data_IF_996878477661
#
_entry.id   IF_996878477661
#
_cell.length_a   1.000
_cell.length_b   1.000
_cell.length_c   1.000
_cell.angle_alpha   90.00
_cell.angle_beta   90.00
_cell.angle_gamma   90.00
#
_symmetry.space_group_name_H-M   'P 1'
#
loop_
_entity.id
_entity.type
_entity.pdbx_description
1 polymer ?
#
# COMPACT_ATOMS: atom_id res chain seq x y z
N UNK A 1 -13.71 -15.81 11.04
CA UNK A 1 -14.30 -14.89 12.46
C UNK A 1 -13.52 -13.50 12.60
N UNK A 2 -13.42 -12.77 12.90
CA UNK A 2 -12.21 -11.60 13.28
C UNK A 2 -12.02 -11.72 15.04
N UNK A 3 -10.76 -12.19 15.60
CA UNK A 3 -10.64 -10.89 16.79
C UNK A 3 -10.51 -9.32 16.73
N UNK A 4 -10.72 -9.01 17.66
CA UNK A 4 -10.63 -7.30 17.50
C UNK A 4 -10.50 -7.02 19.03
N UNK A 5 -8.95 -6.73 19.44
CA UNK A 5 -8.41 -6.14 20.47
C UNK A 5 -7.88 -4.69 20.65
N UNK A 6 -8.39 -4.58 20.93
CA UNK A 6 -8.26 -2.37 22.01
C UNK A 6 -7.06 -2.39 21.91
N UNK A 7 -6.03 -1.96 21.05
CA UNK A 7 -4.76 -1.54 22.06
C UNK A 7 -4.73 -0.24 23.13
N UNK A 8 -4.27 -1.08 24.38
CA UNK A 8 -3.98 -0.28 25.13
C UNK A 8 -2.58 0.45 25.33
N UNK A 9 -2.65 1.43 26.03
CA UNK A 9 -0.92 2.40 26.25
C UNK A 9 -1.19 3.65 25.67
N UNK A 10 -1.13 4.25 26.43
CA UNK A 10 -1.04 5.93 26.29
C UNK A 10 0.23 6.68 25.35
N UNK A 11 1.18 6.23 25.88
CA UNK A 11 2.46 6.56 25.18
C UNK A 11 2.58 5.88 23.34
N UNK A 12 1.94 5.22 23.60
CA UNK A 12 1.81 4.10 22.16
C UNK A 12 0.45 4.73 20.96
N UNK A 13 -0.27 5.10 21.88
CA UNK A 13 -1.62 5.51 21.07
C UNK A 13 -0.98 6.68 20.70
N UNK A 14 -0.23 7.91 21.13
CA UNK A 14 0.26 9.44 21.45
C UNK A 14 1.12 8.89 19.93
N UNK A 15 2.16 7.93 20.54
CA UNK A 15 2.81 7.91 18.98
C UNK A 15 2.39 7.92 17.48
N UNK A 16 1.10 7.01 17.78
CA UNK A 16 0.55 6.27 16.39
C UNK A 16 -0.75 7.31 15.75
N UNK A 17 -1.24 8.52 17.11
CA UNK A 17 -2.58 9.26 16.56
C UNK A 17 -2.14 9.60 15.44
N UNK A 18 -3.13 10.42 14.54
CA UNK A 18 -3.16 11.24 13.19
C UNK A 18 -4.75 11.78 13.32
N UNK A 19 -5.37 12.75 12.63
CA UNK A 19 -6.53 13.65 12.27
C UNK A 19 -7.41 12.77 12.46
N UNK A 20 -8.23 13.55 13.80
CA UNK A 20 -9.33 12.82 14.31
C UNK A 20 -9.43 10.69 14.86
N UNK A 21 -8.21 10.61 14.50
CA UNK A 21 -8.16 8.88 14.90
C UNK A 21 -6.90 8.73 16.11
N UNK A 22 -7.81 8.47 17.11
CA UNK A 22 -6.67 7.92 18.38
C UNK A 22 -6.96 6.51 19.08
N UNK A 23 -7.97 5.48 18.35
CA UNK A 23 -8.62 4.49 18.93
C UNK A 23 -8.10 3.86 17.72
N UNK A 24 -7.37 2.77 18.08
CA UNK A 24 -6.59 1.66 17.41
C UNK A 24 -6.86 0.16 17.53
N UNK A 25 -7.30 -0.60 16.62
CA UNK A 25 -7.06 -1.94 17.41
C UNK A 25 -6.08 -3.18 16.76
N UNK A 26 -5.82 -4.19 17.59
CA UNK A 26 -5.20 -5.22 16.90
C UNK A 26 -6.38 -6.21 16.08
N UNK A 27 -6.46 -6.71 15.34
CA UNK A 27 -7.19 -7.22 14.42
C UNK A 27 -6.56 -8.24 13.81
N UNK A 28 -6.73 -9.43 13.76
CA UNK A 28 -6.23 -11.00 13.56
C UNK A 28 -8.11 -11.68 12.48
N UNK A 29 -7.45 -12.41 11.79
CA UNK A 29 -8.90 -13.86 12.05
C UNK A 29 -8.31 -14.89 12.02
N UNK A 30 -9.26 -15.51 12.61
CA UNK A 30 -9.43 -16.92 13.69
C UNK A 30 -9.26 -17.77 12.64
N UNK A 31 -10.48 -17.83 11.64
CA UNK A 31 -10.37 -18.99 10.82
C UNK A 31 -9.99 -18.44 9.66
N UNK A 32 -9.28 -19.36 8.79
CA UNK A 32 -9.28 -19.77 7.52
C UNK A 32 -8.82 -20.86 7.06
N UNK A 33 -9.49 -21.78 7.39
CA UNK A 33 -9.30 -23.07 7.08
C UNK A 33 -10.02 -23.45 5.93
N UNK A 34 -11.09 -22.52 5.42
CA UNK A 34 -11.48 -22.77 4.10
C UNK A 34 -11.03 -22.06 3.23
N UNK A 35 -9.81 -21.22 3.42
CA UNK A 35 -8.93 -20.05 2.66
C UNK A 35 -7.62 -21.26 2.19
N UNK A 36 -7.66 -22.34 1.06
CA UNK A 36 -6.01 -23.06 0.91
C UNK A 36 -4.82 -22.14 1.26
N UNK A 37 -5.03 -20.84 0.91
CA UNK A 37 -3.23 -20.03 0.71
C UNK A 37 -3.47 -19.51 2.44
N UNK A 38 -4.22 -19.43 3.07
CA UNK A 38 -4.09 -19.15 4.82
C UNK A 38 -2.79 -19.64 5.39
N UNK A 39 -2.26 -20.72 5.24
CA UNK A 39 -1.36 -21.53 5.45
C UNK A 39 0.03 -20.82 5.35
N UNK A 40 0.18 -19.99 4.66
CA UNK A 40 1.30 -18.96 4.26
C UNK A 40 1.27 -17.60 4.98
N UNK A 41 0.21 -17.36 5.46
CA UNK A 41 -0.25 -15.68 6.68
C UNK A 41 0.38 -15.90 7.49
N UNK A 42 1.01 -15.29 8.34
CA UNK A 42 1.34 -14.27 9.85
C UNK A 42 -0.10 -14.63 10.26
N UNK A 43 0.10 -15.27 11.40
CA UNK A 43 -0.41 -15.44 12.54
C UNK A 43 -0.92 -14.04 13.69
N UNK A 44 -0.68 -12.80 13.84
CA UNK A 44 -0.24 -12.13 14.16
C UNK A 44 -1.13 -10.93 13.88
N UNK A 45 -1.95 -10.28 14.79
CA UNK A 45 -2.89 -9.58 14.74
C UNK A 45 -2.40 -8.03 13.79
N UNK A 46 -2.74 -7.77 12.94
CA UNK A 46 -2.62 -6.06 12.59
C UNK A 46 -3.70 -4.88 13.25
N UNK A 47 -2.55 -3.63 12.94
CA UNK A 47 -3.02 -2.39 13.68
C UNK A 47 -3.95 -1.36 12.80
N UNK A 48 -5.17 -0.94 12.62
CA UNK A 48 -5.63 -0.38 12.31
C UNK A 48 -6.70 0.40 12.85
N UNK A 49 -7.11 1.37 12.64
CA UNK A 49 -7.72 2.07 13.39
C UNK A 49 -9.17 1.57 13.98
N UNK A 50 -9.58 1.97 15.39
CA UNK A 50 -10.52 1.24 15.46
C UNK A 50 -11.95 1.16 15.06
N UNK A 51 -12.16 1.88 13.97
CA UNK A 51 -13.70 2.06 13.06
C UNK A 51 -13.24 1.04 12.03
N UNK A 52 -12.49 0.52 11.72
CA UNK A 52 -11.96 -0.55 10.83
C UNK A 52 -12.99 -1.37 11.12
N UNK A 53 -13.30 -2.01 12.04
CA UNK A 53 -13.71 -3.24 12.50
C UNK A 53 -15.58 -2.86 12.24
N UNK A 54 -16.10 -2.20 11.97
CA UNK A 54 -17.08 -1.57 11.32
C UNK A 54 -17.31 -2.04 10.00
N UNK A 55 -16.06 -2.36 9.06
CA UNK A 55 -15.90 -2.66 8.00
C UNK A 55 -15.88 -4.03 7.50
N UNK A 56 -15.42 -4.80 8.70
CA UNK A 56 -14.90 -6.30 8.54
C UNK A 56 -15.74 -6.98 8.01
N UNK A 57 -16.95 -7.08 8.18
CA UNK A 57 -17.87 -7.77 7.38
C UNK A 57 -18.19 -7.75 6.31
N UNK A 58 -18.16 -6.63 5.71
CA UNK A 58 -18.56 -5.77 4.63
C UNK A 58 -16.92 -6.09 3.57
N UNK A 59 -15.94 -5.91 4.25
CA UNK A 59 -15.01 -6.39 3.17
C UNK A 59 -14.92 -8.07 3.31
N UNK A 60 -14.89 -8.79 3.93
CA UNK A 60 -15.17 -10.29 3.99
C UNK A 60 -15.69 -10.66 3.30
N UNK A 61 -16.73 -10.16 2.85
CA UNK A 61 -18.05 -10.87 2.17
C UNK A 61 -18.09 -9.70 0.38
N UNK A 62 -17.43 -8.76 0.77
CA UNK A 62 -17.12 -7.93 -0.88
C UNK A 62 -17.02 -9.35 -2.42
N UNK A 63 -17.89 -8.98 -3.07
CA UNK A 63 -17.44 -9.89 -4.05
C UNK A 63 -17.07 -9.39 -5.37
N UNK A 64 -15.63 -10.52 -5.46
CA UNK A 64 -14.83 -10.34 -5.87
C UNK A 64 -14.91 -11.04 -7.49
N UNK A 65 -14.68 -10.34 -8.67
CA UNK A 65 -14.86 -10.67 -10.26
C UNK A 65 -13.88 -11.45 -10.70
N UNK A 66 -13.48 -12.12 -11.88
CA UNK A 66 -12.65 -12.83 -11.66
C UNK A 66 -12.04 -12.13 -12.86
N UNK A 67 -12.29 -10.89 -13.85
CA UNK A 67 -11.63 -9.93 -14.19
C UNK A 67 -11.23 -8.43 -13.52
N UNK A 68 -11.87 -8.39 -12.33
CA UNK A 68 -10.93 -7.59 -11.55
C UNK A 68 -9.13 -7.79 -11.60
N UNK A 69 -8.30 -6.68 -11.44
CA UNK A 69 -7.24 -6.34 -11.05
C UNK A 69 -7.04 -5.45 -9.73
N UNK A 70 -6.20 -5.68 -9.02
CA UNK A 70 -5.86 -5.42 -7.70
C UNK A 70 -4.23 -5.03 -7.41
N UNK A 71 -4.04 -3.73 -7.15
CA UNK A 71 -2.73 -3.35 -6.57
C UNK A 71 -2.34 -2.89 -5.22
N UNK A 72 -1.96 -4.09 -4.61
CA UNK A 72 -1.76 -4.05 -3.28
C UNK A 72 -0.52 -3.99 -2.89
N UNK A 73 -0.27 -3.52 -1.56
CA UNK A 73 0.83 -2.57 -0.92
C UNK A 73 1.04 -2.18 0.33
N UNK A 74 1.87 -2.40 1.26
CA UNK A 74 2.40 -1.45 2.47
C UNK A 74 2.13 -0.21 1.51
N UNK A 75 1.12 0.68 2.81
CA UNK A 75 1.50 2.28 2.37
C UNK A 75 2.89 3.45 1.52
N UNK A 76 3.32 4.00 1.24
CA UNK A 76 3.95 3.98 0.31
C UNK A 76 5.30 3.30 -0.19
N UNK A 77 4.96 1.85 -0.72
CA UNK A 77 5.82 1.17 -1.39
C UNK A 77 5.98 1.56 -2.55
N UNK A 78 5.23 2.50 -3.29
CA UNK A 78 5.05 2.45 -5.07
C UNK A 78 3.78 2.08 -5.20
N UNK A 79 2.70 1.98 -4.80
CA UNK A 79 1.43 1.86 -5.35
C UNK A 79 0.90 2.96 -6.68
N UNK A 80 0.96 3.88 -6.31
CA UNK A 80 0.77 4.77 -7.22
C UNK A 80 1.35 4.62 -8.88
N UNK A 81 2.27 4.26 -8.56
CA UNK A 81 3.58 4.53 -10.16
C UNK A 81 3.38 2.91 -10.57
N UNK A 82 2.86 1.94 -9.98
CA UNK A 82 1.83 0.48 -10.52
C UNK A 82 0.69 0.39 -10.59
N UNK A 83 -0.48 1.23 -9.94
CA UNK A 83 -1.58 1.72 -10.43
C UNK A 83 -1.69 2.03 -11.89
N UNK A 84 -0.83 3.17 -12.26
CA UNK A 84 -0.32 3.89 -13.07
C UNK A 84 0.06 2.98 -14.44
N UNK A 85 1.10 2.16 -14.18
CA UNK A 85 1.72 1.14 -15.26
C UNK A 85 0.73 0.37 -15.36
N UNK A 86 -0.39 -0.32 -14.20
CA UNK A 86 -1.22 -1.09 -14.53
C UNK A 86 -2.43 -1.14 -15.37
N UNK A 87 -2.86 0.61 -15.36
CA UNK A 87 -3.74 1.16 -16.07
C UNK A 87 -3.59 1.03 -17.77
N UNK A 88 -2.08 1.82 -17.46
CA UNK A 88 -2.09 2.09 -18.78
C UNK A 88 -2.19 1.21 -19.89
N UNK A 89 -1.10 -0.39 -19.50
CA UNK A 89 -0.69 -1.51 -19.98
C UNK A 89 -2.35 -2.24 -20.06
N UNK A 90 -3.42 -2.26 -19.72
CA UNK A 90 -4.59 -2.69 -19.75
C UNK A 90 -5.33 -2.30 -20.51
N UNK A 91 -5.51 -0.66 -20.90
CA UNK A 91 -6.25 -0.01 -21.26
C UNK A 91 -5.35 0.23 -22.82
N UNK A 92 -4.52 -0.44 -23.21
CA UNK A 92 -3.69 -0.11 -24.53
C UNK A 92 -3.07 1.05 -24.72
N UNK A 93 -2.59 1.31 -23.63
CA UNK A 93 -1.77 2.48 -23.88
C UNK A 93 -2.61 3.78 -23.90
N UNK A 94 -3.69 3.58 -23.48
CA UNK A 94 -4.75 5.50 -24.13
C UNK A 94 -4.21 6.37 -22.95
N UNK A 95 -2.85 7.02 -22.93
CA UNK A 95 -2.48 8.22 -21.93
C UNK A 95 -3.54 9.28 -22.04
N UNK A 96 -4.03 9.36 -22.54
CA UNK A 96 -5.22 10.49 -22.93
C UNK A 96 -6.38 9.98 -22.02
N UNK A 97 -7.02 9.03 -22.08
CA UNK A 97 -7.82 8.61 -20.98
C UNK A 97 -7.53 8.32 -19.61
N UNK A 98 -6.37 7.87 -19.60
CA UNK A 98 -5.69 8.17 -17.77
C UNK A 98 -5.70 9.51 -17.35
N UNK A 99 -5.10 10.79 -18.67
CA UNK A 99 -5.17 11.88 -17.80
C UNK A 99 -6.51 12.21 -17.27
N UNK A 100 -7.13 12.07 -18.13
CA UNK A 100 -8.91 12.74 -18.07
C UNK A 100 -9.45 12.21 -17.04
N UNK A 101 -8.81 10.89 -15.95
CA UNK A 101 -9.54 10.25 -14.85
C UNK A 101 -8.60 10.33 -13.49
N UNK A 102 -8.70 10.68 -12.20
CA UNK A 102 -8.02 10.69 -11.69
C UNK A 102 -7.66 9.68 -10.96
N UNK A 103 -6.51 8.74 -10.56
CA UNK A 103 -6.19 7.80 -10.24
C UNK A 103 -6.91 7.12 -9.38
N UNK A 104 -7.59 7.87 -8.54
CA UNK A 104 -8.57 7.44 -7.55
C UNK A 104 -9.92 6.91 -8.16
N UNK A 105 -10.23 7.42 -9.10
CA UNK A 105 -11.59 7.41 -10.38
C UNK A 105 -11.13 5.86 -11.28
N UNK A 106 -10.00 5.72 -11.39
CA UNK A 106 -9.26 4.63 -12.13
C UNK A 106 -9.40 3.25 -11.52
N UNK A 107 -8.78 3.38 -10.03
CA UNK A 107 -7.90 2.84 -8.64
C UNK A 107 -9.10 3.20 -7.45
N UNK A 108 -10.52 3.14 -6.95
CA UNK A 108 -10.88 2.93 -5.84
C UNK A 108 -10.14 2.51 -4.47
N UNK A 109 -9.83 3.74 -3.81
CA UNK A 109 -9.39 2.89 -2.31
C UNK A 109 -10.17 1.98 -1.77
N UNK A 110 -10.33 0.85 -1.56
CA UNK A 110 -10.83 -0.31 -1.02
C UNK A 110 -11.34 0.17 0.20
N UNK A 111 -10.60 0.38 1.00
CA UNK A 111 -10.75 0.55 2.47
C UNK A 111 -11.15 1.60 2.93
N UNK A 112 -10.80 3.03 2.22
CA UNK A 112 -10.77 4.45 2.53
C UNK A 112 -11.48 4.36 3.56
N UNK A 113 -12.83 4.73 3.63
CA UNK A 113 -13.67 4.68 4.65
C UNK A 113 -13.74 3.99 5.78
N UNK A 114 -12.51 2.91 6.06
CA UNK A 114 -12.23 2.40 7.34
C UNK A 114 -11.00 2.72 8.16
N UNK A 115 -10.61 3.75 6.95
CA UNK A 115 -9.03 4.26 7.75
C UNK A 115 -8.98 5.72 7.49
N UNK A 116 -9.84 6.21 6.84
CA UNK A 116 -9.71 7.83 7.08
C UNK A 116 -10.69 8.42 7.81
N UNK A 117 -10.92 9.41 8.07
CA UNK A 117 -12.12 10.06 8.87
C UNK A 117 -13.11 10.66 7.97
N UNK A 118 -13.06 10.33 6.71
CA UNK A 118 -13.55 10.87 5.94
C UNK A 118 -15.20 10.43 5.28
N UNK A 119 -15.52 9.42 4.62
CA UNK A 119 -16.49 8.92 4.74
C UNK A 119 -16.72 7.85 5.09
N UNK A 120 -18.10 6.60 5.44
CA UNK A 120 -18.25 5.53 5.78
C UNK A 120 -18.07 4.68 4.24
N UNK A 121 -16.91 3.28 5.13
CA UNK A 121 -16.80 2.66 4.22
C UNK A 121 -18.05 1.78 3.33
N UNK A 122 -18.90 1.45 4.08
CA UNK A 122 -19.92 0.93 3.05
C UNK A 122 -20.27 1.48 2.10
N UNK A 123 -20.20 3.13 1.61
CA UNK A 123 -20.56 3.78 0.74
C UNK A 123 -19.56 3.62 -0.41
N UNK A 124 -18.31 3.54 0.20
CA UNK A 124 -17.18 3.03 -0.94
C UNK A 124 -17.28 1.90 -1.22
N UNK A 125 -17.50 0.57 -0.44
CA UNK A 125 -17.61 -0.68 -1.48
C UNK A 125 -18.82 -0.85 -2.20
N UNK A 126 -20.10 0.24 -1.64
CA UNK A 126 -21.12 0.00 -2.78
C UNK A 126 -20.85 0.40 -4.27
N UNK A 127 -19.98 2.01 -4.08
CA UNK A 127 -19.60 2.32 -5.01
C UNK A 127 -18.98 1.25 -6.24
N UNK A 128 -17.99 0.89 -5.36
CA UNK A 128 -17.40 -0.02 -5.99
C UNK A 128 -17.40 -1.67 -6.51
N UNK A 129 -18.65 -2.11 -5.65
CA UNK A 129 -20.08 -3.15 -6.17
C UNK A 129 -20.51 -2.74 -7.71
N UNK A 130 -20.94 -1.52 -7.75
CA UNK A 130 -21.47 -0.71 -8.98
C UNK A 130 -20.98 -0.66 -10.25
N UNK A 131 -19.40 -0.69 -10.00
CA UNK A 131 -18.82 -0.21 -10.89
C UNK A 131 -18.49 -1.36 -12.12
N UNK A 132 -18.84 -0.94 -13.46
CA UNK A 132 -18.75 -2.00 -14.36
C UNK A 132 -17.31 -2.50 -14.58
N UNK A 133 -17.06 -3.84 -15.15
CA UNK A 133 -16.11 -4.87 -15.26
C UNK A 133 -15.51 -4.23 -16.34
N UNK A 134 -14.24 -4.45 -16.43
CA UNK A 134 -13.48 -4.64 -15.49
C UNK A 134 -13.07 -3.82 -14.62
N UNK A 135 -12.32 -4.29 -13.08
CA UNK A 135 -12.39 -3.26 -11.95
C UNK A 135 -11.00 -3.28 -11.50
N UNK A 136 -10.45 -1.81 -12.10
CA UNK A 136 -8.71 -1.56 -11.39
C UNK A 136 -8.95 -1.08 -9.11
N UNK A 137 -8.59 -2.22 -8.59
CA UNK A 137 -8.91 -1.60 -7.01
C UNK A 137 -7.44 -1.35 -6.65
N UNK A 138 -7.23 -0.87 -5.34
CA UNK A 138 -6.44 -0.31 -4.73
C UNK A 138 -6.26 -0.75 -3.31
N UNK A 139 -5.77 -1.26 -2.95
CA UNK A 139 -5.96 -1.47 -0.88
C UNK A 139 -4.51 -1.73 -0.83
N UNK A 140 -4.54 -1.40 0.63
CA UNK A 140 -3.22 -2.13 1.62
C UNK A 140 -3.74 -2.48 2.92
N UNK A 141 -4.53 -3.18 2.51
CA UNK A 141 -5.17 -4.21 3.42
C UNK A 141 -4.46 -5.63 3.25
N UNK A 142 -3.74 -6.28 4.38
CA UNK A 142 -2.74 -7.00 4.88
C UNK A 142 -3.69 -8.71 3.68
N UNK A 143 -2.83 -9.45 3.24
CA UNK A 143 -3.12 -10.67 2.86
C UNK A 143 -4.71 -11.01 3.65
N UNK A 144 -4.69 -11.36 5.41
CA UNK A 144 -5.82 -11.93 6.40
C UNK A 144 -7.22 -11.21 6.07
N UNK A 145 -6.67 -9.87 6.12
CA UNK A 145 -8.18 -8.82 6.28
C UNK A 145 -8.85 -8.30 4.83
N UNK A 146 -8.29 -8.91 3.31
CA UNK A 146 -8.76 -8.71 2.27
C UNK A 146 -10.24 -9.78 2.12
N UNK A 147 -10.85 -9.41 1.45
CA UNK A 147 -12.25 -10.49 0.85
C UNK A 147 -11.76 -11.80 0.57
N UNK A 148 -12.77 -12.41 1.31
CA UNK A 148 -12.33 -14.14 0.79
C UNK A 148 -12.55 -14.95 -0.30
N UNK A 149 -13.36 -13.78 -0.80
CA UNK A 149 -13.25 -14.82 -2.42
C UNK A 149 -12.65 -14.03 -3.35
N UNK A 150 -11.58 -13.06 -2.63
CA UNK A 150 -10.03 -12.52 -3.91
C UNK A 150 -9.26 -13.91 -3.84
N UNK A 151 -9.44 -15.27 -2.75
CA UNK A 151 -8.55 -16.32 -2.84
C UNK A 151 -9.06 -17.36 -3.41
N UNK A 152 -10.66 -17.49 -3.85
CA UNK A 152 -10.88 -18.41 -4.07
C UNK A 152 -11.39 -18.12 -6.01
N UNK A 153 -11.73 -16.67 -6.19
CA UNK A 153 -12.09 -16.04 -7.60
C UNK A 153 -10.61 -16.11 -7.85
N UNK A 154 -9.47 -15.86 -7.70
CA UNK A 154 -8.20 -15.96 -7.93
C UNK A 154 -7.81 -14.72 -9.04
N UNK A 155 -8.43 -13.01 -8.60
CA UNK A 155 -8.47 -11.96 -9.65
C UNK A 155 -7.16 -12.18 -10.12
N UNK A 156 -6.48 -11.22 -11.25
CA UNK A 156 -5.06 -10.34 -10.59
C UNK A 156 -4.36 -9.66 -9.77
N UNK A 157 -3.66 -9.89 -9.23
CA UNK A 157 -2.91 -9.41 -7.93
C UNK A 157 -1.77 -8.81 -8.46
N UNK A 158 -1.51 -7.47 -8.61
CA UNK A 158 -0.22 -6.94 -8.69
C UNK A 158 0.34 -6.36 -6.92
N UNK A 159 1.26 -6.99 -6.46
CA UNK A 159 1.80 -6.63 -4.87
C UNK A 159 3.29 -5.94 -5.43
N UNK A 160 3.27 -4.49 -5.09
CA UNK A 160 4.79 -4.10 -4.40
C UNK A 160 5.23 -3.58 -3.10
N UNK A 161 6.31 -4.22 -2.83
CA UNK A 161 7.53 -3.74 -1.92
C UNK A 161 8.50 -2.85 -1.81
N UNK A 162 8.83 -2.58 -1.07
CA UNK A 162 9.98 -1.49 -0.91
C UNK A 162 10.93 -1.61 0.66
N UNK A 163 11.99 -1.07 0.02
CA UNK A 163 12.95 -0.79 0.97
C UNK A 163 12.14 -0.36 2.57
N UNK A 164 12.53 -0.79 3.62
CA UNK A 164 11.72 -0.26 5.08
C UNK A 164 11.79 0.62 5.41
N UNK A 165 13.42 1.38 5.06
CA UNK A 165 13.55 2.35 6.00
C UNK A 165 13.36 3.47 4.70
N UNK A 166 13.29 3.56 3.63
CA UNK A 166 12.69 4.62 2.34
C UNK A 166 11.06 4.70 2.78
N UNK A 167 10.75 2.91 3.15
CA UNK A 167 8.84 3.02 3.34
C UNK A 167 8.40 4.17 4.45
N UNK A 168 9.36 3.68 5.64
CA UNK A 168 8.81 4.67 7.12
C UNK A 168 9.20 6.03 6.89
N UNK A 169 10.63 6.14 6.11
CA UNK A 169 10.53 7.83 6.17
C UNK A 169 9.30 8.47 4.98
N UNK A 170 9.17 7.37 3.42
CA UNK A 170 7.91 8.38 2.91
C UNK A 170 6.54 8.10 3.80
N UNK A 171 6.25 7.03 4.59
CA UNK A 171 5.08 7.35 5.51
C UNK A 171 4.99 8.30 6.38
N UNK A 172 6.26 8.30 6.71
CA UNK A 172 6.50 10.34 8.27
C UNK A 172 5.63 11.27 7.19
N UNK A 173 6.63 11.70 6.29
CA UNK A 173 6.27 12.38 5.17
C UNK A 173 4.62 13.07 4.91
N UNK A 174 4.55 11.28 4.68
CA UNK A 174 2.91 11.28 4.30
C UNK A 174 1.77 11.91 5.22
N UNK A 175 2.39 11.18 6.22
CA UNK A 175 1.39 11.26 7.70
C UNK A 175 0.98 11.83 8.03
N UNK A 176 2.60 13.18 8.25
CA UNK A 176 2.82 14.51 8.91
C UNK A 176 1.59 15.26 7.46
N UNK A 177 1.93 15.67 6.29
CA UNK A 177 1.43 16.34 5.69
C UNK A 177 -0.03 15.78 5.04
N UNK A 178 -0.74 14.77 4.83
CA UNK A 178 -1.75 14.79 4.70
C UNK A 178 -2.55 13.95 5.42
N UNK A 179 -2.32 13.41 6.97
CA UNK A 179 -3.16 13.28 7.78
C UNK A 179 -2.75 13.88 9.24
N UNK A 180 -2.36 15.13 9.37
CA UNK A 180 -1.82 15.61 10.33
C UNK A 180 -0.96 14.88 11.53
N UNK A 181 -0.28 14.13 11.33
CA UNK A 181 0.41 13.52 12.10
C UNK A 181 1.45 14.21 13.04
N UNK A 182 1.37 14.48 14.38
CA UNK A 182 1.88 15.64 15.25
C UNK A 182 3.51 15.00 15.60
N UNK A 183 3.70 13.47 16.02
CA UNK A 183 4.92 12.92 16.37
C UNK A 183 5.88 13.27 15.28
N UNK A 184 7.56 13.25 16.24
CA UNK A 184 8.76 13.45 15.73
C UNK A 184 8.98 12.02 14.29
N UNK A 185 10.00 12.20 13.24
CA UNK A 185 10.65 11.28 12.64
C UNK A 185 10.91 9.80 14.00
N UNK A 186 11.33 9.81 14.63
CA UNK A 186 12.08 9.01 15.99
C UNK A 186 10.48 8.38 16.32
N UNK A 187 9.34 9.35 17.16
CA UNK A 187 8.32 8.67 17.45
C UNK A 187 7.28 8.17 16.74
N UNK A 188 7.51 7.97 14.53
CA UNK A 188 7.04 7.20 14.03
C UNK A 188 7.81 5.85 13.94
N UNK A 189 9.28 5.88 13.93
CA UNK A 189 10.33 5.00 13.95
C UNK A 189 9.84 3.95 14.88
N UNK A 190 9.81 4.34 16.53
CA UNK A 190 9.39 3.76 17.46
C UNK A 190 8.39 2.78 17.21
N UNK A 191 6.92 3.74 16.78
CA UNK A 191 5.68 3.27 16.62
C UNK A 191 5.52 1.96 15.87
N UNK A 192 6.13 2.10 14.81
CA UNK A 192 6.56 1.17 13.75
C UNK A 192 7.18 -0.18 13.83
N UNK A 193 8.58 0.30 14.77
CA UNK A 193 9.25 -0.80 15.12
C UNK A 193 8.39 -2.04 16.39
N UNK A 194 7.42 -1.19 16.92
CA UNK A 194 6.09 -1.51 17.92
C UNK A 194 5.16 -2.16 16.69
N UNK A 195 4.73 -2.11 15.66
CA UNK A 195 4.09 -2.90 15.05
C UNK A 195 2.69 -1.84 14.86
N UNK A 196 2.84 -0.33 15.55
CA UNK A 196 1.97 0.36 15.71
C UNK A 196 1.90 1.31 14.96
N UNK A 197 1.62 1.36 13.46
CA UNK A 197 1.52 2.10 12.75
C UNK A 197 0.32 1.32 11.68
N UNK A 198 -0.19 2.19 10.89
CA UNK A 198 -1.37 1.89 10.07
C UNK A 198 -1.20 0.70 9.40
N UNK A 199 -1.79 -0.74 9.34
CA UNK A 199 -1.36 -2.15 8.42
C UNK A 199 -0.50 -2.59 9.00
N UNK A 200 0.48 -2.51 9.73
CA UNK A 200 1.45 -3.34 10.66
C UNK A 200 1.36 -4.76 11.33
N UNK A 201 1.64 -5.63 11.27
CA UNK A 201 3.44 -5.48 11.66
C UNK A 201 3.60 -5.63 9.80
N UNK A 202 4.45 -4.94 9.55
CA UNK A 202 5.04 -4.37 8.39
C UNK A 202 5.94 -5.66 7.34
N UNK A 203 6.73 -6.36 8.59
CA UNK A 203 7.55 -7.75 7.95
C UNK A 203 6.06 -8.74 7.43
N UNK A 204 5.17 -9.07 8.56
CA UNK A 204 4.29 -9.86 7.90
C UNK A 204 3.46 -9.32 6.50
N UNK A 205 2.81 -8.01 6.86
CA UNK A 205 2.55 -8.08 5.61
C UNK A 205 3.17 -8.09 4.11
N UNK A 206 4.54 -7.93 4.13
CA UNK A 206 5.42 -8.55 3.09
C UNK A 206 5.76 -9.66 2.90
N UNK A 207 5.99 -10.70 3.83
CA UNK A 207 6.16 -12.22 3.78
C UNK A 207 5.22 -13.06 3.17
N UNK A 208 3.81 -12.57 3.72
CA UNK A 208 2.48 -13.36 3.14
C UNK A 208 2.35 -13.19 1.63
N UNK A 209 2.60 -11.60 1.16
CA UNK A 209 2.47 -11.81 -0.19
C UNK A 209 3.97 -12.62 -1.10
N UNK A 210 4.72 -12.71 -0.55
CA UNK A 210 5.92 -13.44 -0.58
C UNK A 210 6.06 -14.65 -0.97
N UNK A 211 5.95 -15.23 0.02
CA UNK A 211 5.07 -16.54 0.47
C UNK A 211 4.30 -17.29 -0.72
N UNK A 212 2.97 -15.97 -1.30
CA UNK A 212 1.78 -16.22 -2.26
C UNK A 212 2.97 -16.01 -3.38
N UNK A 213 3.78 -15.50 -3.85
CA UNK A 213 4.57 -14.66 -5.00
C UNK A 213 4.42 -15.64 -6.20
N UNK A 214 4.87 -17.23 -6.01
CA UNK A 214 4.47 -18.01 -7.15
C UNK A 214 3.20 -18.15 -7.73
N UNK A 215 2.19 -18.19 -6.85
CA UNK A 215 0.25 -18.37 -7.54
C UNK A 215 0.67 -17.28 -8.62
N UNK A 216 -0.16 -17.97 -9.83
CA UNK A 216 -0.45 -17.71 -11.16
C UNK A 216 -0.96 -16.41 -10.75
N UNK A 217 -1.67 -15.86 -10.02
CA UNK A 217 -2.60 -14.70 -10.51
C UNK A 217 -1.70 -13.57 -9.64
N UNK A 218 -0.65 -13.79 -8.82
CA UNK A 218 0.03 -12.51 -8.16
C UNK A 218 1.47 -12.17 -8.93
N UNK A 219 1.48 -10.96 -9.29
CA UNK A 219 2.86 -10.72 -9.32
C UNK A 219 3.42 -9.96 -8.16
N UNK A 220 4.50 -10.53 -7.77
CA UNK A 220 5.43 -9.99 -7.08
C UNK A 220 6.50 -8.60 -7.36
N UNK A 221 6.36 -7.38 -7.11
CA UNK A 221 6.85 -6.36 -7.42
C UNK A 221 8.22 -5.89 -6.71
N UNK A 222 9.09 -5.13 -7.16
CA UNK A 222 9.85 -4.13 -6.08
C UNK A 222 10.50 -2.84 -6.41
N UNK A 223 10.24 -1.34 -5.80
CA UNK A 223 10.28 -0.52 -6.38
C UNK A 223 11.97 -0.27 -5.94
N UNK A 224 12.16 -0.73 -5.96
CA UNK A 224 13.35 -0.89 -6.45
C UNK A 224 14.09 -1.57 -7.69
N UNK A 225 12.91 -2.76 -8.21
CA UNK A 225 13.38 -2.91 -9.42
C UNK A 225 12.77 -2.10 -10.43
N UNK A 226 11.89 -1.30 -10.21
CA UNK A 226 11.16 -0.60 -11.09
C UNK A 226 12.26 0.46 -10.97
N UNK A 227 12.41 0.80 -10.54
CA UNK A 227 13.77 2.21 -10.52
C UNK A 227 14.87 1.64 -10.55
N UNK A 228 15.82 0.30 -11.04
CA UNK A 228 16.85 0.01 -11.70
C UNK A 228 16.32 -0.45 -13.11
N UNK A 229 15.43 -1.07 -14.10
CA UNK A 229 14.94 -1.41 -14.78
C UNK A 229 13.63 -1.37 -14.82
N UNK A 230 12.66 -0.51 -15.08
CA UNK A 230 12.00 0.02 -15.26
C UNK A 230 10.98 -0.83 -16.94
N UNK A 231 11.78 -0.98 -17.78
CA UNK A 231 11.56 -1.39 -19.28
C UNK A 231 11.38 -2.66 -19.05
N UNK A 232 12.31 -3.03 -18.37
CA UNK A 232 11.93 -5.08 -17.92
C UNK A 232 10.93 -5.45 -16.59
N UNK A 233 10.61 -4.20 -15.98
CA UNK A 233 9.24 -4.49 -15.29
C UNK A 233 8.04 -4.12 -15.57
N UNK A 234 7.93 -3.37 -16.93
CA UNK A 234 6.91 -3.34 -17.55
C UNK A 234 6.58 -4.29 -18.60
N UNK A 235 7.35 -4.82 -19.01
CA UNK A 235 7.48 -6.46 -20.31
C UNK A 235 7.42 -7.18 -18.93
N UNK A 236 7.62 -7.64 -17.94
CA UNK A 236 7.11 -8.64 -17.12
C UNK A 236 5.24 -8.73 -16.36
N UNK A 237 5.71 -7.07 -15.94
CA UNK A 237 4.16 -6.59 -15.60
C UNK A 237 3.13 -6.98 -17.28
N UNK A 238 3.01 -6.60 -17.97
CA UNK A 238 2.31 -6.99 -19.41
C UNK A 238 2.03 -8.26 -19.86
N UNK A 239 3.34 -8.67 -19.69
CA UNK A 239 3.10 -10.77 -19.63
C UNK A 239 2.06 -11.18 -18.74
N UNK A 240 2.02 -10.79 -17.30
CA UNK A 240 1.52 -11.13 -16.38
C UNK A 240 0.21 -10.54 -16.83
N UNK A 241 -0.41 -9.35 -17.27
CA UNK A 241 -1.89 -8.93 -17.39
C UNK A 241 -2.35 -9.15 -19.06
N UNK A 242 -2.04 -10.33 -19.39
CA UNK A 242 -1.55 -10.95 -20.47
C UNK A 242 -1.83 -9.98 -21.71
N UNK A 243 -1.06 -9.43 -21.85
CA UNK A 243 -0.67 -8.41 -22.86
C UNK A 243 0.37 -8.19 -23.37
N UNK A 244 0.20 -8.00 -24.57
CA UNK A 244 1.98 -7.87 -25.95
C UNK A 244 1.90 -6.05 -26.01
N UNK A 245 3.08 -5.85 -25.71
CA UNK A 245 3.92 -4.39 -26.06
C UNK A 245 4.56 -4.56 -27.13
N UNK A 246 5.32 -3.99 -27.74
CA UNK A 246 6.49 -3.83 -28.57
C UNK A 246 7.69 -2.76 -27.95
N UNK A 247 8.86 -3.59 -28.03
CA UNK A 247 9.92 -2.25 -27.73
C UNK A 247 9.87 -1.09 -27.64
N UNK A 248 8.91 -0.28 -28.85
CA UNK A 248 8.44 1.07 -28.80
C UNK A 248 7.79 1.17 -27.72
N UNK A 249 6.93 0.64 -27.27
CA UNK A 249 5.22 1.27 -26.81
C UNK A 249 6.14 1.02 -25.24
N UNK A 250 7.06 0.10 -25.03
CA UNK A 250 7.70 -0.16 -23.32
C UNK A 250 8.48 1.28 -23.01
N UNK A 251 9.28 1.58 -23.64
CA UNK A 251 9.98 3.20 -23.83
C UNK A 251 8.84 3.99 -23.75
N UNK A 252 8.06 4.26 -24.73
CA UNK A 252 6.66 5.29 -24.54
C UNK A 252 6.16 5.41 -22.75
N UNK A 253 5.83 4.01 -22.62
CA UNK A 253 5.36 4.01 -21.35
C UNK A 253 6.10 4.36 -20.21
N UNK A 254 7.48 3.80 -20.32
CA UNK A 254 8.85 4.04 -19.12
C UNK A 254 8.79 5.19 -19.26
N UNK A 255 8.89 6.07 -20.08
CA UNK A 255 8.93 7.76 -19.74
C UNK A 255 8.21 8.04 -19.51
N UNK A 256 6.68 7.77 -20.02
CA UNK A 256 5.33 8.35 -19.36
C UNK A 256 5.17 8.46 -17.66
N UNK A 257 5.81 6.95 -17.33
CA UNK A 257 6.02 6.51 -15.48
C UNK A 257 7.44 6.96 -15.39
N UNK A 258 8.18 8.04 -15.92
CA UNK A 258 9.58 8.73 -15.68
C UNK A 258 9.14 9.72 -14.06
N UNK A 259 9.60 9.82 -13.28
CA UNK A 259 9.36 10.51 -11.95
C UNK A 259 9.24 12.17 -12.54
N UNK A 260 9.47 12.63 -13.50
CA UNK A 260 9.52 14.11 -13.93
C UNK A 260 7.86 14.19 -14.47
N UNK A 261 7.59 13.17 -15.35
CA UNK A 261 5.94 13.15 -16.25
C UNK A 261 5.35 13.28 -15.10
N UNK A 262 5.42 11.75 -14.28
CA UNK A 262 4.37 11.64 -13.40
C UNK A 262 3.78 12.80 -12.34
N UNK A 263 5.31 13.38 -11.84
CA UNK A 263 4.80 14.38 -10.51
C UNK A 263 4.70 15.78 -11.49
N UNK A 264 4.08 15.83 -12.81
CA UNK A 264 3.53 17.05 -13.62
C UNK A 264 2.34 16.39 -13.88
N UNK A 265 1.76 15.29 -13.75
CA UNK A 265 0.40 14.52 -14.16
C UNK A 265 -0.33 14.76 -13.11
N UNK A 266 -1.25 15.67 -13.25
CA UNK A 266 -2.28 15.82 -12.07
C UNK A 266 -3.65 15.05 -11.82
N UNK A 267 -3.44 13.86 -13.01
CA UNK A 267 -4.39 12.67 -12.33
C UNK A 267 -3.62 11.61 -11.68
N UNK A 268 -2.42 11.65 -11.57
CA UNK A 268 -1.58 10.73 -10.31
C UNK A 268 -0.79 11.72 -9.60
N UNK A 269 -0.64 12.95 -9.29
CA UNK A 269 0.34 13.67 -8.69
C UNK A 269 -0.30 14.19 -6.63
N UNK A 270 -2.15 13.98 -7.11
CA UNK A 270 -2.55 14.04 -5.98
C UNK A 270 -2.36 15.91 -5.39
N UNK A 271 -2.23 16.83 -6.19
CA UNK A 271 -1.41 18.07 -5.98
C UNK A 271 -3.02 18.89 -5.73
N UNK A 272 -4.04 18.78 -6.53
CA UNK A 272 -5.06 19.38 -5.89
C UNK A 272 -5.58 18.78 -4.96
N UNK A 273 -5.47 17.18 -4.34
CA UNK A 273 -6.15 16.81 -3.47
C UNK A 273 -5.91 17.48 -1.87
N UNK A 274 -4.23 17.19 -2.02
CA UNK A 274 -3.52 18.08 -1.20
C UNK A 274 -4.27 19.57 -1.22
N UNK A 275 -4.16 20.31 -1.70
CA UNK A 275 -4.39 21.92 -2.08
C UNK A 275 -5.88 21.75 -1.18
N UNK A 276 -6.49 21.03 -1.65
CA UNK A 276 -8.13 20.80 -0.87
C UNK A 276 -7.91 20.48 0.26
N UNK A 277 -6.99 19.79 0.91
CA UNK A 277 -6.91 19.48 2.16
C UNK A 277 -7.25 20.58 2.97
N UNK A 278 -8.92 20.37 4.03
CA UNK A 278 -9.28 22.40 4.48
C UNK A 278 -8.17 22.49 6.00
N UNK A 279 -7.50 23.83 5.78
CA UNK A 279 -6.90 24.30 6.64
C UNK A 279 -7.40 23.34 8.36
N UNK A 280 -8.84 23.42 8.90
CA UNK A 280 -9.14 22.61 9.62
C UNK A 280 -8.70 21.34 9.76
N UNK A 281 -8.34 20.56 8.98
CA UNK A 281 -7.45 19.09 8.44
C UNK A 281 -6.24 18.86 9.10
N UNK A 282 -5.89 19.88 8.43
CA UNK A 282 -4.28 19.57 8.37
C UNK A 282 -4.13 21.26 8.56
N UNK A 283 -3.59 21.70 9.60
CA UNK A 283 -2.93 23.76 9.84
C UNK A 283 -1.56 23.40 9.75
N UNK A 284 -0.70 22.66 10.19
CA UNK A 284 0.74 22.44 9.88
C UNK A 284 1.07 21.82 8.49
N UNK A 285 0.80 21.55 7.48
CA UNK A 285 1.02 21.02 6.23
C UNK A 285 2.45 21.77 5.77
N UNK A 286 3.73 21.12 5.50
CA UNK A 286 4.58 21.66 4.98
C UNK A 286 4.31 22.77 3.74
N UNK A 287 4.64 23.32 3.34
CA UNK A 287 4.57 24.94 2.39
C UNK A 287 4.61 23.93 0.94
N UNK A 288 5.99 23.32 0.78
CA UNK A 288 7.22 22.54 0.05
C UNK A 288 6.69 20.68 -0.30
N UNK A 289 5.47 20.87 0.59
CA UNK A 289 5.33 19.16 0.59
C UNK A 289 4.46 18.59 -1.07
N UNK A 290 5.10 17.74 -1.35
CA UNK A 290 4.70 16.96 -2.79
C UNK A 290 4.28 15.53 -2.61
N UNK A 291 3.29 15.16 -2.99
CA UNK A 291 2.99 13.65 -2.50
C UNK A 291 4.14 12.94 -3.46
N UNK A 292 4.14 13.26 -4.62
CA UNK A 292 5.26 12.74 -5.44
C UNK A 292 6.65 13.32 -4.82
N UNK A 293 7.43 13.21 -3.48
CA UNK A 293 8.05 13.71 -3.05
C UNK A 293 9.92 13.71 -4.08
N UNK A 294 10.68 12.69 -3.78
CA UNK A 294 11.73 12.57 -4.21
C UNK A 294 11.87 11.33 -5.04
N UNK A 295 11.24 10.50 -4.92
CA UNK A 295 10.79 8.97 -6.75
C UNK A 295 12.54 8.50 -6.74
N UNK A 296 13.15 8.46 -5.46
CA UNK A 296 14.85 7.90 -5.21
C UNK A 296 14.50 6.54 -4.53
N UNK A 297 15.33 5.50 -4.37
CA UNK A 297 16.32 4.38 -3.75
C UNK A 297 17.15 5.23 -2.54
N UNK A 298 17.46 5.19 -1.33
CA UNK A 298 18.23 5.87 -0.32
C UNK A 298 17.94 6.76 0.17
N UNK A 299 16.76 7.41 -0.17
CA UNK A 299 16.98 8.78 0.34
C UNK A 299 16.73 8.96 2.43
N UNK A 300 16.52 7.60 2.62
CA UNK A 300 16.26 7.80 4.17
C UNK A 300 17.81 7.83 5.01
N UNK A 301 19.19 7.86 4.26
CA UNK A 301 20.30 8.37 4.37
C UNK A 301 20.42 9.88 4.66
N UNK A 302 19.49 10.59 3.75
CA UNK A 302 19.48 12.31 3.73
C UNK A 302 18.77 12.58 5.32
N UNK A 303 18.16 12.17 5.82
CA UNK A 303 17.19 12.16 6.80
C UNK A 303 16.94 11.38 8.34
N UNK A 304 17.35 10.40 8.33
CA UNK A 304 17.24 9.67 9.60
C UNK A 304 19.26 9.28 9.88
N UNK A 305 19.35 9.36 11.07
CA UNK A 305 20.70 9.09 11.88
C UNK A 305 20.71 7.97 11.49
N UNK A 306 22.54 7.65 11.39
CA UNK A 306 22.58 6.13 11.79
C UNK A 306 22.22 5.08 12.72
N UNK A 307 22.42 5.90 13.71
CA UNK A 307 20.94 4.85 14.90
C UNK A 307 20.26 4.20 14.70
N UNK A 308 19.07 5.19 13.69
CA UNK A 308 17.57 4.50 13.67
C UNK A 308 18.08 3.79 12.42
N UNK A 309 19.10 4.19 11.20
CA UNK A 309 19.48 3.09 10.64
C UNK A 309 19.45 1.78 10.87
N UNK A 310 20.87 1.91 12.15
CA UNK A 310 21.05 0.72 12.05
C UNK A 310 19.70 -0.41 13.52
N UNK A 311 19.17 0.57 14.10
CA UNK A 311 18.31 -0.10 14.64
C UNK A 311 16.83 -0.59 13.93
N UNK A 312 16.60 0.06 12.60
CA UNK A 312 15.83 -0.54 11.86
C UNK A 312 16.57 -1.80 11.06
N UNK A 313 17.73 -2.00 10.61
CA UNK A 313 18.53 -2.88 10.02
C UNK A 313 18.25 -3.98 10.91
N UNK A 314 18.82 -4.18 12.22
CA UNK A 314 18.52 -5.30 13.12
C UNK A 314 17.22 -5.50 13.77
N UNK A 315 16.22 -4.66 13.20
CA UNK A 315 14.71 -5.40 13.66
C UNK A 315 14.54 -6.21 12.16
N UNK A 316 14.89 -5.63 11.10
CA UNK A 316 14.16 -6.59 10.07
C UNK A 316 15.03 -7.86 10.07
N UNK A 317 16.65 -7.64 10.18
CA UNK A 317 17.15 -9.37 10.64
C UNK A 317 16.30 -9.65 11.24
N UNK A 318 15.99 -9.67 12.76
CA UNK A 318 15.25 -10.54 13.64
C UNK A 318 14.34 -10.80 13.14
N UNK A 319 13.29 -10.37 12.79
CA UNK A 319 11.93 -10.12 11.86
C UNK A 319 11.99 -11.21 11.08
N UNK A 320 12.74 -11.57 10.17
CA UNK A 320 12.96 -12.35 8.75
C UNK A 320 13.21 -13.48 9.76
N UNK A 321 14.37 -13.84 10.71
CA UNK A 321 14.05 -15.13 11.14
C UNK A 321 13.67 -15.44 12.11
N UNK A 322 12.77 -14.93 12.91
CA UNK A 322 11.53 -15.11 13.80
C UNK A 322 10.65 -15.25 13.14
N UNK A 323 10.60 -14.82 11.74
CA UNK A 323 9.16 -15.55 11.00
C UNK A 323 9.52 -17.15 10.03
N UNK A 324 10.81 -16.92 10.18
CA UNK A 324 11.58 -18.22 9.20
C UNK A 324 11.36 -17.37 7.72
N UNK A 325 11.58 -16.35 7.66
CA UNK A 325 11.12 -15.87 6.25
C UNK A 325 12.44 -16.19 5.17
N UNK A 326 11.89 -16.05 4.09
CA UNK A 326 12.82 -16.22 2.48
C UNK A 326 14.36 -15.30 3.22
N UNK A 327 15.66 -16.00 2.98
CA UNK A 327 16.86 -15.19 3.09
C UNK A 327 16.70 -14.16 2.16
N UNK A 328 16.05 -14.10 1.02
CA UNK A 328 16.14 -13.05 -0.53
C UNK A 328 15.05 -11.88 0.04
N UNK A 329 14.59 -12.02 0.69
CA UNK A 329 13.73 -10.49 1.59
C UNK A 329 14.95 -9.45 2.33
N UNK A 330 15.61 -9.91 2.75
CA UNK A 330 16.51 -9.26 3.00
C UNK A 330 17.44 -8.42 1.85
N UNK A 331 17.35 -8.67 0.96
CA UNK A 331 18.18 -7.94 -0.30
C UNK A 331 16.92 -6.90 -0.38
N UNK A 332 15.57 -7.02 -0.01
CA UNK A 332 14.69 -6.12 -0.74
C UNK A 332 14.02 -5.35 0.57
N UNK A 333 14.07 -5.50 1.93
CA UNK A 333 13.70 -5.26 3.28
C UNK A 333 15.26 -4.21 3.43
N UNK A 334 16.30 -4.83 3.63
CA UNK A 334 17.48 -4.30 3.87
C UNK A 334 18.03 -3.03 2.69
#
# INVERSE_FOLDING_TARGET
MFSCERVSGEDLLRRAEYYATKDFLRIQRLDCADIPISKHWDTRPFFLPARHQLSLELIENFKVRSDDTWVLSYPKTGTTWTQEMVWQISNNLDFTRGMNYSIHDRFPFFEVGSVAAINSNEESLKFLQNMPSPRFIQSHLPAPLLPKEIWTVKPKIVYVARNAKDTILSFYHFYRNVQDYRGTLKDLVEAFLADSTNYAPFDAHVIDFWNMRNEKNILFLTYEDMKRNLPFVIQKTAKFLEKSLTNEQIDILADHLSFDKMSQNNSVNFKQRIEDIPKCVNPRKDKDFAFMRKGKIGSYREEMSPDMIDTINEWIRRRLVENKADPELLNILL
#
